data_IF_395690333267
#
_entry.id   IF_395690333267
#
_cell.length_a   1.000
_cell.length_b   1.000
_cell.length_c   1.000
_cell.angle_alpha   90.00
_cell.angle_beta   90.00
_cell.angle_gamma   90.00
#
_symmetry.space_group_name_H-M   'P 1'
#
loop_
_entity.id
_entity.type
_entity.pdbx_description
1 polymer ?
#
# COMPACT_ATOMS: atom_id res chain seq x y z
N UNK A 1 -0.77 17.27 3.23
CA UNK A 1 0.26 15.84 2.72
C UNK A 1 -0.87 14.72 2.53
N UNK A 2 -0.39 14.05 1.33
CA UNK A 2 -1.02 12.44 1.19
C UNK A 2 -0.03 11.88 0.99
N UNK A 3 0.09 10.75 1.11
CA UNK A 3 1.32 9.87 1.15
C UNK A 3 0.61 8.64 -0.10
N UNK A 4 1.50 8.13 -0.90
CA UNK A 4 1.30 7.17 -1.26
C UNK A 4 1.74 5.87 -0.72
N UNK A 5 1.48 5.25 -0.18
CA UNK A 5 1.93 3.51 0.22
C UNK A 5 2.16 2.59 0.10
N UNK A 6 2.80 1.49 -0.29
CA UNK A 6 2.89 0.04 -0.23
C UNK A 6 3.13 -0.90 0.62
N UNK A 7 1.72 -1.30 1.03
CA UNK A 7 2.09 -2.45 1.96
C UNK A 7 2.56 -4.14 1.61
N UNK A 8 3.20 -4.60 1.73
CA UNK A 8 3.36 -5.78 1.80
C UNK A 8 3.13 -7.21 2.96
N UNK A 9 2.33 -8.46 2.40
CA UNK A 9 2.24 -8.78 3.20
C UNK A 9 2.81 -10.40 2.98
N UNK A 10 3.81 -10.93 3.75
CA UNK A 10 4.84 -12.25 3.54
C UNK A 10 3.70 -13.82 3.22
N UNK A 11 2.96 -13.31 4.48
CA UNK A 11 1.50 -14.40 4.49
C UNK A 11 1.02 -14.76 3.26
N UNK A 12 0.45 -13.83 2.72
CA UNK A 12 -0.21 -13.49 1.61
C UNK A 12 0.14 -13.56 0.44
N UNK A 13 1.50 -13.24 0.14
CA UNK A 13 2.41 -12.84 -0.98
C UNK A 13 1.82 -11.99 -1.51
N UNK A 14 1.17 -10.67 -0.99
CA UNK A 14 0.71 -9.38 -2.20
C UNK A 14 1.02 -8.11 -1.43
N UNK A 15 1.45 -7.50 -2.51
CA UNK A 15 1.37 -6.34 -2.31
C UNK A 15 -0.42 -5.30 -2.25
N UNK A 16 -0.31 -4.46 -1.16
CA UNK A 16 -1.64 -3.52 -1.41
C UNK A 16 -1.39 -1.85 -1.85
N UNK A 17 -1.51 -1.24 -2.93
CA UNK A 17 -1.52 -0.37 -3.02
C UNK A 17 -2.27 1.11 -2.99
N UNK A 18 -2.02 1.57 -2.24
CA UNK A 18 -3.17 3.38 -1.77
C UNK A 18 -2.88 4.28 -1.30
N UNK A 19 -3.51 5.49 -1.20
CA UNK A 19 -3.15 6.59 -0.89
C UNK A 19 -3.90 7.22 0.47
N UNK A 20 -3.32 7.66 1.29
CA UNK A 20 -3.87 8.26 2.83
C UNK A 20 -3.31 9.65 3.17
N UNK A 21 -3.60 10.14 4.09
CA UNK A 21 -3.01 11.12 4.34
C UNK A 21 -2.78 10.73 6.12
N UNK A 22 -2.86 9.37 6.48
CA UNK A 22 -2.57 9.02 7.85
C UNK A 22 -2.62 7.27 7.46
N UNK A 23 -0.67 6.78 7.00
CA UNK A 23 -0.02 5.64 6.54
C UNK A 23 -0.36 4.65 7.65
N UNK A 24 -0.01 4.77 9.08
CA UNK A 24 -0.20 4.52 10.70
C UNK A 24 -1.41 3.65 10.38
N UNK A 25 -2.48 4.93 10.70
CA UNK A 25 -4.02 4.35 10.90
C UNK A 25 -4.35 3.36 10.25
N UNK A 26 -3.61 3.78 8.89
CA UNK A 26 -4.39 2.55 7.80
C UNK A 26 -3.62 1.10 7.88
N UNK A 27 -2.26 0.81 8.17
CA UNK A 27 -1.04 -0.41 8.69
C UNK A 27 -2.14 -0.80 9.92
N UNK A 28 -2.34 -0.39 10.63
CA UNK A 28 -3.01 -0.93 11.93
C UNK A 28 -4.34 -1.09 11.37
N UNK A 29 -5.25 -0.47 11.04
CA UNK A 29 -6.58 -1.16 10.48
C UNK A 29 -6.47 -2.69 9.20
N UNK A 30 -5.51 -2.25 8.23
CA UNK A 30 -4.99 -3.86 7.71
C UNK A 30 -4.41 -5.02 9.21
N UNK A 31 -4.11 -4.68 10.00
CA UNK A 31 -3.32 -5.73 10.93
C UNK A 31 -4.17 -6.21 11.99
N UNK A 32 -5.55 -5.05 12.36
CA UNK A 32 -6.40 -4.99 13.45
C UNK A 32 -7.26 -6.52 12.85
N UNK A 33 -6.79 -7.29 14.04
CA UNK A 33 -7.82 -8.86 13.84
C UNK A 33 -9.39 -8.65 13.60
N UNK A 34 -10.18 -7.59 13.76
CA UNK A 34 -11.45 -7.63 13.88
C UNK A 34 -12.57 -7.65 12.59
N UNK A 35 -11.84 -8.15 11.19
CA UNK A 35 -12.84 -7.88 9.98
C UNK A 35 -12.71 -9.24 9.38
N UNK A 36 -13.93 -10.66 9.97
CA UNK A 36 -14.02 -11.15 9.01
C UNK A 36 -14.66 -10.80 7.42
N UNK A 37 -13.58 -10.44 6.76
CA UNK A 37 -13.46 -10.23 4.98
C UNK A 37 -12.12 -10.43 4.11
N UNK A 38 -12.13 -9.85 3.10
CA UNK A 38 -10.78 -9.92 2.20
C UNK A 38 -9.46 -10.02 2.93
N UNK A 39 -9.64 -8.85 3.60
CA UNK A 39 -8.21 -8.04 4.51
C UNK A 39 -7.60 -8.90 5.53
N UNK A 40 -8.81 -9.60 6.16
CA UNK A 40 -8.08 -10.52 7.40
C UNK A 40 -7.66 -11.93 7.08
N UNK A 41 -7.54 -12.04 5.84
CA UNK A 41 -6.50 -13.43 6.03
C UNK A 41 -4.95 -12.76 6.22
N UNK A 42 -4.36 -11.62 6.47
CA UNK A 42 -3.22 -11.55 6.86
C UNK A 42 -3.25 -10.05 7.81
N UNK A 43 -2.23 -10.75 8.63
CA UNK A 43 -1.89 -10.06 9.66
C UNK A 43 -0.13 -9.14 10.09
N UNK A 44 0.24 -9.41 8.74
CA UNK A 44 1.53 -9.19 8.87
C UNK A 44 1.39 -8.18 8.11
N UNK A 45 1.09 -7.35 7.29
CA UNK A 45 1.14 -6.00 6.62
C UNK A 45 2.14 -5.35 6.69
N UNK A 46 3.06 -4.87 6.33
CA UNK A 46 4.40 -3.99 6.61
C UNK A 46 4.28 -3.02 5.11
N UNK A 47 4.97 -1.74 5.88
CA UNK A 47 4.88 -0.63 4.91
C UNK A 47 6.55 -0.71 4.31
N UNK A 48 6.50 -0.84 2.99
CA UNK A 48 7.57 -1.91 2.22
C UNK A 48 7.71 -0.23 1.26
N UNK A 49 6.93 1.07 1.12
CA UNK A 49 7.36 1.54 0.16
C UNK A 49 6.14 3.08 0.87
N UNK A 50 6.64 4.20 0.54
CA UNK A 50 6.11 5.59 0.86
C UNK A 50 6.72 6.57 0.31
N UNK A 51 5.82 7.36 -0.38
CA UNK A 51 6.45 8.74 -1.43
C UNK A 51 4.96 9.70 -0.79
N UNK A 52 5.18 10.95 -0.37
CA UNK A 52 5.09 11.87 -0.40
C UNK A 52 4.49 12.88 -0.87
N UNK A 53 2.96 13.51 -0.84
CA UNK A 53 2.61 14.47 -2.14
C UNK A 53 2.03 15.47 -1.30
N UNK A 54 2.28 16.64 -2.07
CA UNK A 54 1.49 17.80 -1.35
C UNK A 54 -0.12 18.18 -1.55
N UNK A 55 -0.91 17.28 -2.64
CA UNK A 55 -2.02 17.16 -2.99
C UNK A 55 -2.85 15.98 -2.80
N UNK A 56 -3.49 15.50 -2.81
CA UNK A 56 -4.44 13.60 -3.19
C UNK A 56 -4.42 13.34 -4.46
N UNK A 57 -4.58 14.59 -5.39
CA UNK A 57 -4.78 14.45 -7.13
C UNK A 57 -3.30 13.76 -7.16
N UNK A 58 -2.07 14.49 -6.93
CA UNK A 58 -1.14 13.72 -7.88
C UNK A 58 -0.83 12.56 -7.21
N UNK A 59 -1.00 12.00 -5.64
CA UNK A 59 -0.75 10.74 -4.94
C UNK A 59 -1.76 9.64 -5.69
N UNK A 60 -3.06 10.15 -6.09
CA UNK A 60 -4.20 9.33 -6.60
C UNK A 60 -3.12 9.12 -8.45
N UNK A 61 -2.94 10.32 -9.00
CA UNK A 61 -2.65 9.85 -10.60
C UNK A 61 -1.53 8.86 -10.44
N UNK A 62 -0.50 9.27 -9.20
CA UNK A 62 0.92 8.16 -9.19
C UNK A 62 0.20 6.61 -8.39
N UNK A 63 -0.82 6.50 -7.80
CA UNK A 63 -1.42 4.90 -7.71
C UNK A 63 -1.84 4.54 -8.66
N UNK A 64 -3.06 5.38 -9.76
CA UNK A 64 -3.41 4.61 -10.74
C UNK A 64 -2.26 3.75 -11.65
N UNK A 65 -0.78 5.10 -12.07
CA UNK A 65 -0.17 4.65 -12.71
C UNK A 65 0.57 3.32 -12.48
N UNK A 66 0.66 3.24 -10.60
CA UNK A 66 1.63 2.22 -10.22
C UNK A 66 0.42 0.54 -10.54
N UNK A 67 -0.60 1.20 -10.65
CA UNK A 67 -1.41 -0.14 -10.56
C UNK A 67 -1.77 -0.51 -11.93
N UNK A 68 -1.44 -0.12 -12.73
CA UNK A 68 -1.71 0.04 -14.38
C UNK A 68 -0.56 -1.00 -14.86
N UNK A 69 0.63 -1.00 -14.05
CA UNK A 69 1.49 -1.83 -14.44
C UNK A 69 1.45 -3.29 -14.48
N UNK A 70 0.36 -3.86 -13.96
CA UNK A 70 -0.04 -4.48 -13.47
C UNK A 70 1.06 -5.98 -13.57
N UNK A 71 2.38 -5.63 -13.20
CA UNK A 71 3.60 -6.54 -13.00
C UNK A 71 4.08 -5.87 -11.53
N UNK A 72 4.65 -7.49 -10.59
CA UNK A 72 5.16 -7.41 -9.73
C UNK A 72 6.13 -6.86 -9.89
N UNK A 73 6.91 -7.45 -10.61
CA UNK A 73 8.48 -6.95 -11.09
C UNK A 73 8.99 -5.68 -10.90
N UNK A 74 7.95 -4.70 -11.81
CA UNK A 74 8.31 -3.30 -11.11
C UNK A 74 7.77 -2.37 -10.26
N UNK A 75 6.86 -3.11 -9.66
CA UNK A 75 7.00 -2.70 -8.14
C UNK A 75 7.49 -3.33 -7.15
N UNK A 76 8.27 -4.66 -7.02
CA UNK A 76 9.86 -4.74 -6.88
C UNK A 76 10.72 -3.98 -7.20
N UNK A 77 10.90 -3.59 -8.12
CA UNK A 77 11.85 -2.40 -8.18
C UNK A 77 11.60 -0.86 -7.86
N UNK A 78 10.61 -0.67 -7.92
CA UNK A 78 10.43 1.02 -7.03
C UNK A 78 10.16 0.71 -5.58
N UNK A 79 10.26 -0.70 -5.03
CA UNK A 79 10.51 -0.86 -3.73
C UNK A 79 12.16 -0.74 -3.36
N UNK A 80 12.56 -1.21 -4.39
CA UNK A 80 14.13 -1.49 -4.14
C UNK A 80 15.32 0.34 -3.86
N UNK A 81 14.60 1.04 -4.72
CA UNK A 81 15.30 2.31 -4.78
C UNK A 81 15.43 2.91 -3.40
#
# INVERSE_FOLDING_TARGET
>A
MYFLYILYSLSCDRYYIGVSSDVEGRLRRHNAVYKKGFTGRAQDWEVVYQEEYGSKHDALIRETLIKSWKSRLKIEELIRV
#
